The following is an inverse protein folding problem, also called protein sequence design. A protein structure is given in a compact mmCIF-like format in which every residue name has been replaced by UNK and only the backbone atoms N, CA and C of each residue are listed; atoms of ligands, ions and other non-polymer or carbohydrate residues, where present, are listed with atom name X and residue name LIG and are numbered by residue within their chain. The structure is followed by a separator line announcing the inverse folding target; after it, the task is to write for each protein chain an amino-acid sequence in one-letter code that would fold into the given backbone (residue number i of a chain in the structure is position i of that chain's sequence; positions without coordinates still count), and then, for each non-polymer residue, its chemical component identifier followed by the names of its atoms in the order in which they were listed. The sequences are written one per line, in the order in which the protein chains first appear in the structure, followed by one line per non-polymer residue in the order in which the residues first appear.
data_IF_140727313609
#
_entry.id   IF_140727313609
#
_cell.length_a   1.000
_cell.length_b   1.000
_cell.length_c   1.000
_cell.angle_alpha   90.00
_cell.angle_beta   90.00
_cell.angle_gamma   90.00
#
_symmetry.space_group_name_H-M   'P 1'
#
loop_
_entity.id
_entity.type
_entity.pdbx_description
1 polymer ?
#
# COMPACT_ATOMS: atom_id res chain seq x y z
N UNK A 1 2.04 -4.39 14.77
CA UNK A 1 3.05 -4.76 15.88
C UNK A 1 3.78 -3.73 15.82
N UNK A 2 3.98 -2.23 16.59
CA UNK A 2 4.54 -1.05 16.58
C UNK A 2 5.64 -0.92 16.34
N UNK A 3 6.43 -0.56 15.30
CA UNK A 3 7.74 0.02 14.76
C UNK A 3 7.08 1.45 15.36
N UNK A 4 7.58 1.94 16.76
CA UNK A 4 7.07 3.26 16.96
C UNK A 4 7.70 4.50 16.27
N UNK A 5 8.17 4.85 15.29
CA UNK A 5 8.95 5.33 14.61
C UNK A 5 9.60 5.44 12.94
N UNK A 6 8.55 4.75 12.45
CA UNK A 6 8.59 4.49 10.59
C UNK A 6 7.56 3.74 10.17
N UNK A 7 7.88 4.59 8.65
CA UNK A 7 6.21 3.90 7.56
C UNK A 7 7.07 2.32 7.26
N UNK A 8 6.15 1.76 6.85
CA UNK A 8 6.74 0.40 6.37
C UNK A 8 5.46 0.73 4.74
N UNK A 9 6.13 0.55 3.44
CA UNK A 9 5.01 0.67 2.54
C UNK A 9 5.62 -0.30 1.22
N UNK A 10 4.87 -0.79 0.10
CA UNK A 10 4.88 -1.58 -0.76
C UNK A 10 5.49 0.01 -1.62
N UNK A 11 7.00 -0.46 -2.71
CA UNK A 11 7.57 0.22 -3.40
C UNK A 11 7.49 -0.39 -4.72
N UNK A 12 7.17 0.51 -5.96
CA UNK A 12 7.57 0.40 -6.74
C UNK A 12 8.80 0.55 -7.51
N UNK A 13 9.65 -0.10 -7.91
CA UNK A 13 10.88 -0.24 -8.77
C UNK A 13 10.85 1.06 -9.27
N UNK A 14 10.74 1.46 -9.92
CA UNK A 14 10.61 2.23 -11.60
C UNK A 14 10.46 3.49 -10.70
N UNK A 15 9.03 4.08 -9.74
CA UNK A 15 9.13 5.34 -9.58
C UNK A 15 9.63 5.53 -7.79
N UNK A 16 10.28 4.39 -7.00
CA UNK A 16 10.99 4.51 -5.96
C UNK A 16 12.50 3.88 -6.29
N UNK A 17 12.81 4.17 -7.28
CA UNK A 17 14.60 3.72 -7.66
C UNK A 17 15.45 4.57 -6.62
N UNK A 18 15.65 5.72 -6.90
CA UNK A 18 16.38 6.53 -6.15
C UNK A 18 16.11 5.92 -4.64
N UNK A 19 15.58 5.81 -3.73
CA UNK A 19 15.33 5.45 -2.62
C UNK A 19 16.05 4.03 -2.47
N UNK A 20 15.37 3.46 -3.25
CA UNK A 20 15.83 1.69 -3.01
C UNK A 20 17.44 1.98 -3.38
N UNK A 21 17.47 2.72 -4.10
CA UNK A 21 18.71 2.95 -4.73
C UNK A 21 20.19 3.41 -3.63
N UNK A 22 19.31 4.61 -3.20
CA UNK A 22 20.00 5.15 -1.58
C UNK A 22 20.72 4.50 -0.65
N UNK A 23 19.23 2.78 -0.28
CA UNK A 23 20.12 2.32 0.96
C UNK A 23 20.27 0.97 0.54
N UNK A 24 20.49 0.62 -1.03
CA UNK A 24 21.48 -0.72 -1.60
C UNK A 24 22.31 -0.42 -1.42
N UNK A 25 22.49 0.88 -1.94
CA UNK A 25 24.04 1.48 -2.05
C UNK A 25 24.72 1.87 -0.60
N UNK A 26 24.25 2.14 0.39
CA UNK A 26 24.91 2.53 1.37
C UNK A 26 25.12 0.96 2.28
N UNK A 27 24.41 -0.03 2.21
CA UNK A 27 23.99 -1.31 2.95
C UNK A 27 25.15 -2.16 2.16
N UNK A 28 25.40 -2.39 0.80
CA UNK A 28 25.63 -3.11 -0.05
C UNK A 28 26.85 -2.90 -0.13
N UNK A 29 26.98 -1.80 -1.24
CA UNK A 29 28.45 -1.38 -1.76
C UNK A 29 29.15 -0.43 -1.24
N UNK A 30 28.95 0.43 0.30
CA UNK A 30 29.45 1.21 0.92
C UNK A 30 29.72 0.16 1.86
N UNK A 31 29.27 0.27 2.81
CA UNK A 31 29.71 -1.28 3.92
C UNK A 31 30.02 -2.88 3.46
N UNK A 32 29.07 -2.94 2.54
CA UNK A 32 29.60 -4.54 2.17
C UNK A 32 30.82 -4.38 0.99
N UNK A 33 30.80 -3.79 0.50
CA UNK A 33 31.88 -3.52 -0.53
C UNK A 33 31.43 -4.36 -1.78
N UNK A 34 30.49 -4.65 -1.99
CA UNK A 34 29.99 -5.36 -3.15
C UNK A 34 29.94 -4.16 -4.32
N UNK A 35 30.61 -4.65 -5.74
CA UNK A 35 30.57 -4.05 -6.65
C UNK A 35 29.37 -2.86 -7.25
N UNK A 36 29.63 -2.00 -7.15
CA UNK A 36 28.07 -0.85 -7.65
C UNK A 36 27.61 -1.77 -9.21
N UNK A 37 28.27 -2.58 -9.63
CA UNK A 37 28.13 -2.81 -11.29
C UNK A 37 27.02 -3.63 -11.00
N UNK A 38 27.08 -4.83 -10.02
CA UNK A 38 26.64 -6.11 -10.10
C UNK A 38 25.97 -5.85 -8.59
N UNK A 39 25.20 -4.95 -8.19
CA UNK A 39 24.36 -4.71 -6.92
C UNK A 39 22.82 -5.18 -7.73
N UNK A 40 22.92 -4.07 -8.94
CA UNK A 40 21.50 -4.50 -10.16
C UNK A 40 21.32 -5.62 -10.61
N UNK A 41 20.50 -6.52 -10.70
CA UNK A 41 20.48 -7.07 -11.58
C UNK A 41 18.82 -6.64 -12.83
N UNK A 42 18.67 -7.76 -13.89
CA UNK A 42 17.78 -7.68 -14.81
C UNK A 42 16.20 -8.16 -13.81
N UNK A 43 16.00 -8.74 -12.95
CA UNK A 43 14.88 -9.52 -12.49
C UNK A 43 14.48 -7.69 -11.15
N UNK A 44 15.31 -7.41 -10.83
CA UNK A 44 15.01 -6.03 -9.72
C UNK A 44 13.87 -5.29 -10.74
N UNK A 45 13.31 -5.25 -11.66
CA UNK A 45 11.96 -4.31 -12.32
C UNK A 45 10.74 -5.28 -11.77
N UNK A 46 10.77 -6.93 -11.73
CA UNK A 46 9.79 -7.85 -11.82
C UNK A 46 9.63 -8.16 -10.56
N UNK A 47 10.71 -7.59 -9.80
CA UNK A 47 9.98 -8.21 -8.25
C UNK A 47 9.20 -6.89 -7.51
N UNK A 48 8.57 -7.77 -6.55
CA UNK A 48 7.40 -6.83 -5.26
C UNK A 48 8.99 -6.09 -4.59
N UNK A 49 9.10 -4.44 -4.56
CA UNK A 49 10.11 -4.13 -3.25
C UNK A 49 8.99 -3.54 -2.29
N UNK A 50 9.55 -3.48 -1.13
CA UNK A 50 9.39 -2.85 0.22
C UNK A 50 10.29 -1.88 0.73
N UNK A 51 9.72 -0.42 0.98
CA UNK A 51 10.65 0.14 1.45
C UNK A 51 10.28 0.62 2.98
N UNK A 52 11.25 1.07 3.86
CA UNK A 52 10.57 1.75 5.21
C UNK A 52 11.40 3.03 5.34
N UNK A 53 10.42 4.03 5.95
CA UNK A 53 11.26 5.17 5.85
C UNK A 53 11.04 5.71 7.51
N UNK A 54 11.84 7.04 7.92
CA UNK A 54 11.23 6.96 9.39
C UNK A 54 10.33 8.34 9.21
N UNK A 55 10.21 8.78 10.03
CA UNK A 55 9.45 9.92 10.76
C UNK A 55 9.75 11.16 9.46
N UNK A 56 10.46 11.13 9.48
CA UNK A 56 10.77 12.33 8.38
C UNK A 56 10.92 11.85 6.61
N UNK A 57 10.48 10.65 6.56
CA UNK A 57 10.05 10.26 5.17
C UNK A 57 11.86 9.87 4.11
N UNK A 58 12.39 9.79 5.29
CA UNK A 58 14.18 9.31 4.56
C UNK A 58 13.98 7.36 4.58
N UNK A 59 14.43 7.01 3.46
CA UNK A 59 14.52 5.33 3.14
C UNK A 59 15.47 5.15 4.23
N UNK A 60 15.44 4.27 4.86
CA UNK A 60 15.60 3.13 6.24
C UNK A 60 15.89 2.02 5.94
N UNK A 61 15.46 1.40 5.19
CA UNK A 61 15.33 -0.34 5.02
C UNK A 61 14.87 -0.28 3.67
N UNK A 62 15.20 -1.45 2.47
CA UNK A 62 14.86 -2.10 1.72
C UNK A 62 14.65 -3.48 1.64
N UNK A 63 13.65 -4.10 0.62
CA UNK A 63 13.84 -5.45 0.08
C UNK A 63 13.24 -5.34 -1.00
N UNK A 64 13.35 -6.74 -1.63
CA UNK A 64 12.67 -7.70 -2.90
C UNK A 64 11.79 -8.51 -2.42
N UNK A 65 11.33 -9.41 -2.90
CA UNK A 65 10.63 -10.67 -3.55
C UNK A 65 10.06 -11.04 -4.48
N UNK A 66 10.71 -11.65 -5.47
CA UNK A 66 10.66 -12.34 -6.49
C UNK A 66 9.40 -13.25 -7.02
N UNK A 67 8.97 -13.03 -8.31
CA UNK A 67 7.28 -13.81 -8.44
C UNK A 67 7.35 -15.21 -7.86
N UNK A 68 8.46 -16.31 -8.15
CA UNK A 68 9.09 -17.19 -7.88
C UNK A 68 9.28 -17.64 -6.00
N UNK A 69 8.96 -16.25 -5.76
CA UNK A 69 9.55 -16.16 -3.40
C UNK A 69 10.74 -16.49 -3.46
N UNK A 70 11.69 -15.78 -4.40
CA UNK A 70 12.91 -15.41 -3.92
C UNK A 70 12.83 -14.73 -2.97
N UNK A 71 13.20 -14.37 -1.41
CA UNK A 71 13.86 -12.82 -1.15
C UNK A 71 14.42 -12.68 -0.73
N UNK A 72 15.14 -11.15 -1.82
CA UNK A 72 16.47 -10.90 -1.42
C UNK A 72 16.45 -9.49 -1.34
N UNK A 73 17.86 -8.80 -1.44
CA UNK A 73 18.21 -7.19 -1.11
C UNK A 73 17.71 -6.92 0.04
N UNK A 74 17.93 -7.85 1.41
CA UNK A 74 16.70 -7.15 2.36
C UNK A 74 18.69 -6.12 3.15
N UNK A 75 18.14 -4.78 3.35
CA UNK A 75 18.91 -3.98 3.39
C UNK A 75 17.94 -3.22 4.23
N UNK A 76 19.20 -2.87 6.03
CA UNK A 76 18.45 -1.81 6.99
C UNK A 76 19.61 -1.08 7.49
N UNK A 77 19.17 0.24 7.06
CA UNK A 77 20.28 1.25 7.71
C UNK A 77 21.49 0.65 8.84
N UNK A 78 22.35 1.08 8.94
CA UNK A 78 22.89 0.48 10.52
C UNK A 78 22.54 1.31 11.82
N UNK A 79 21.92 2.71 11.48
CA UNK A 79 21.56 3.04 12.63
C UNK A 79 19.90 2.55 13.40
N UNK A 80 19.43 1.95 12.78
CA UNK A 80 17.80 1.54 12.32
C UNK A 80 18.01 -0.59 12.17
N UNK A 81 18.87 -0.51 12.74
CA UNK A 81 19.24 -2.37 13.27
C UNK A 81 19.08 -2.44 14.60
N UNK A 82 18.33 -3.50 14.49
CA UNK A 82 18.16 -3.90 16.54
C UNK A 82 16.89 -3.33 16.77
N UNK A 83 15.97 -2.54 16.24
CA UNK A 83 14.84 -1.63 16.51
C UNK A 83 13.88 -2.27 16.11
N UNK A 84 14.08 -3.49 15.43
CA UNK A 84 12.64 -4.41 15.13
C UNK A 84 12.23 -3.99 13.46
N UNK A 85 13.25 -3.38 12.56
CA UNK A 85 12.83 -2.33 11.37
C UNK A 85 13.05 -3.79 9.93
N UNK A 86 14.07 -4.25 10.06
CA UNK A 86 14.37 -5.87 9.10
C UNK A 86 13.09 -6.79 9.49
N UNK A 87 12.78 -6.85 10.97
CA UNK A 87 11.44 -7.88 11.06
C UNK A 87 10.31 -7.75 10.40
N UNK A 88 9.98 -6.43 10.95
CA UNK A 88 9.05 -5.63 10.49
C UNK A 88 8.78 -5.81 8.75
N UNK A 89 10.09 -5.88 8.43
CA UNK A 89 10.64 -5.99 6.67
C UNK A 89 10.18 -7.57 6.26
N UNK A 90 11.16 -8.59 6.64
CA UNK A 90 10.47 -9.48 6.38
C UNK A 90 9.17 -10.44 6.49
N UNK A 91 8.16 -9.88 7.29
CA UNK A 91 6.80 -10.11 8.15
C UNK A 91 6.11 -9.90 6.79
N UNK A 92 6.11 -8.33 5.99
CA UNK A 92 5.99 -8.02 4.91
C UNK A 92 5.99 -8.80 3.68
N UNK A 93 7.16 -9.12 3.62
CA UNK A 93 7.70 -9.90 2.65
C UNK A 93 6.65 -11.39 2.44
N UNK A 94 6.80 -11.74 3.83
CA UNK A 94 6.31 -13.35 3.88
C UNK A 94 4.54 -13.11 3.80
N UNK A 95 3.94 -12.40 4.31
CA UNK A 95 2.68 -12.23 4.03
C UNK A 95 2.13 -11.86 3.00
N UNK A 96 2.67 -10.70 2.08
CA UNK A 96 3.09 -10.36 0.59
C UNK A 96 3.38 -12.11 -0.12
N UNK A 97 3.60 -12.81 -0.22
CA UNK A 97 4.35 -14.21 -0.45
C UNK A 97 3.14 -15.22 -0.35
N UNK A 98 2.27 -15.04 1.16
CA UNK A 98 1.18 -16.12 1.41
C UNK A 98 0.02 -15.17 0.29
N UNK A 99 -0.19 -14.35 0.19
CA UNK A 99 -1.25 -13.39 -0.70
C UNK A 99 -1.00 -14.10 -1.97
N UNK A 100 0.37 -13.99 -2.81
CA UNK A 100 -0.02 -14.91 -3.86
C UNK A 100 0.05 -15.98 -3.96
N UNK A 101 -0.33 -16.98 -3.17
CA UNK A 101 -0.77 -18.19 -3.09
C UNK A 101 0.82 -19.08 -3.15
N UNK A 102 2.03 -18.47 -2.76
CA UNK A 102 2.99 -19.39 -2.28
C UNK A 102 3.17 -20.00 -1.44
N UNK A 103 3.57 -21.42 -1.80
CA UNK A 103 3.84 -22.48 -0.27
C UNK A 103 4.82 -22.59 0.15
N UNK A 104 6.11 -21.63 -0.57
CA UNK A 104 7.36 -21.24 0.39
C UNK A 104 7.65 -20.26 -0.09
N UNK A 105 9.02 -19.60 0.47
CA UNK A 105 9.87 -18.85 -0.03
C UNK A 105 11.33 -19.08 0.24
N UNK A 106 11.88 -18.54 -0.45
CA UNK A 106 13.34 -18.79 -0.29
C UNK A 106 14.97 -17.45 -0.03
N UNK A 107 15.81 -17.81 0.47
CA UNK A 107 16.44 -16.64 0.36
C UNK A 107 17.98 -17.17 0.58
N UNK A 108 19.04 -16.49 -0.41
CA UNK A 108 20.45 -16.57 0.27
C UNK A 108 20.77 -16.03 0.92
N UNK A 109 20.74 -16.52 2.12
CA UNK A 109 21.27 -16.07 3.61
C UNK A 109 22.95 -15.72 3.80
N UNK A 110 23.47 -14.50 4.14
CA UNK A 110 24.63 -14.65 5.04
C UNK A 110 24.71 -14.95 5.89
N UNK A 111 25.91 -15.43 6.33
CA UNK A 111 25.85 -16.49 7.50
C UNK A 111 25.69 -15.65 9.04
N UNK A 112 26.09 -14.85 8.81
CA UNK A 112 25.42 -13.67 10.02
C UNK A 112 24.80 -13.43 10.69
N UNK A 113 23.60 -13.03 8.82
CA UNK A 113 21.81 -12.87 9.26
C UNK A 113 21.45 -14.72 9.46
N UNK A 114 21.72 -15.64 9.44
CA UNK A 114 21.06 -16.61 9.61
C UNK A 114 20.28 -16.74 10.95
N UNK A 115 20.68 -16.56 11.68
CA UNK A 115 19.80 -16.46 12.89
C UNK A 115 18.91 -15.39 13.54
N UNK A 116 18.95 -14.54 12.45
CA UNK A 116 17.91 -13.31 11.86
C UNK A 116 16.50 -14.13 11.55
N UNK A 117 17.08 -15.21 10.40
CA UNK A 117 15.66 -15.76 9.42
C UNK A 117 15.32 -16.90 10.18
N UNK A 118 16.07 -18.04 11.08
CA UNK A 118 15.77 -18.72 11.96
C UNK A 118 14.40 -18.22 12.79
N UNK A 119 14.25 -17.38 13.20
CA UNK A 119 13.10 -16.47 13.97
C UNK A 119 11.81 -16.34 13.56
N UNK A 120 11.95 -16.51 12.13
CA UNK A 120 10.97 -16.56 11.86
C UNK A 120 10.53 -17.69 10.77
N UNK A 121 10.86 -19.19 11.34
CA UNK A 121 11.07 -20.33 10.38
C UNK A 121 11.39 -20.69 9.32
N UNK A 122 12.62 -19.68 9.10
CA UNK A 122 13.54 -21.07 7.78
C UNK A 122 14.13 -21.62 8.73
N UNK A 123 14.04 -22.66 7.72
CA UNK A 123 15.08 -23.72 7.57
C UNK A 123 16.84 -24.05 6.36
N UNK A 124 17.64 -24.16 7.23
CA UNK A 124 18.91 -23.86 6.26
C UNK A 124 18.65 -25.08 5.06
N UNK A 125 18.93 -24.63 3.69
CA UNK A 125 19.15 -25.67 2.82
C UNK A 125 20.29 -25.51 2.18
N UNK A 126 20.44 -26.89 1.86
CA UNK A 126 22.26 -27.26 1.20
C UNK A 126 23.44 -26.31 1.98
N UNK A 127 24.37 -26.61 1.10
CA UNK A 127 25.78 -26.23 1.66
C UNK A 127 25.95 -24.53 1.49
N UNK A 128 27.19 -24.21 2.81
CA UNK A 128 27.55 -23.03 2.66
C UNK A 128 28.14 -22.69 1.34
N UNK A 129 27.79 -21.82 0.29
CA UNK A 129 28.77 -20.65 -0.53
C UNK A 129 29.14 -19.73 -1.27
N UNK A 130 30.00 -19.11 -1.08
CA UNK A 130 30.35 -17.80 -1.44
C UNK A 130 29.36 -17.04 -2.91
N UNK A 131 29.54 -16.01 -2.53
CA UNK A 131 28.45 -14.83 -3.47
C UNK A 131 29.35 -13.84 -2.80
N UNK A 132 29.92 -12.78 -3.62
CA UNK A 132 30.35 -11.15 -3.68
C UNK A 132 31.77 -11.55 -3.11
N UNK A 133 32.57 -12.63 -2.59
CA UNK A 133 33.17 -12.87 -1.50
C UNK A 133 32.82 -13.00 0.33
N UNK A 134 31.18 -13.04 0.32
CA UNK A 134 30.41 -13.22 1.57
C UNK A 134 29.74 -14.65 1.75
N UNK A 135 30.09 -15.07 2.75
CA UNK A 135 29.45 -17.04 2.89
C UNK A 135 27.76 -16.73 3.13
N UNK A 136 27.49 -17.23 2.02
CA UNK A 136 25.67 -17.45 2.48
C UNK A 136 25.69 -18.94 2.26
N UNK A 137 24.38 -19.47 3.00
CA UNK A 137 23.78 -20.27 2.99
C UNK A 137 21.98 -20.21 2.18
N UNK A 138 21.67 -21.42 1.61
CA UNK A 138 20.12 -20.84 1.09
C UNK A 138 19.30 -21.50 2.66
N UNK A 139 18.11 -20.69 2.32
CA UNK A 139 17.47 -20.56 3.75
C UNK A 139 15.72 -21.27 2.62
N UNK A 140 14.98 -22.02 3.33
CA UNK A 140 13.68 -21.77 2.57
C UNK A 140 12.36 -21.76 4.37
N UNK A 141 11.40 -21.42 3.90
CA UNK A 141 10.40 -20.90 4.65
C UNK A 141 9.18 -21.80 4.07
N UNK A 142 8.39 -22.59 4.26
CA UNK A 142 7.01 -22.97 4.12
C UNK A 142 5.77 -22.03 4.85
N UNK A 143 5.20 -21.84 3.49
CA UNK A 143 3.83 -21.59 4.43
C UNK A 143 2.96 -21.86 3.95
N UNK A 144 2.30 -21.76 4.51
CA UNK A 144 0.71 -22.27 5.05
C UNK A 144 0.11 -21.45 3.71
N UNK A 145 -0.94 -21.54 3.01
CA UNK A 145 -1.63 -20.40 2.26
C UNK A 145 -2.81 -19.75 3.34
N UNK A 146 -2.95 -18.76 3.62
CA UNK A 146 -3.87 -18.00 4.15
C UNK A 146 -5.44 -18.71 3.43
N UNK A 147 -6.41 -19.17 3.93
CA UNK A 147 -7.68 -19.86 3.65
C UNK A 147 -7.99 -18.05 2.66
N UNK A 148 -8.06 -18.15 1.35
CA UNK A 148 -8.35 -16.93 0.49
C UNK A 148 -9.91 -17.60 -0.22
N UNK A 149 -10.75 -16.85 0.54
CA UNK A 149 -12.26 -16.81 0.13
C UNK A 149 -12.53 -16.66 -1.48
N UNK A 150 -12.31 -17.66 -1.96
CA UNK A 150 -12.60 -17.45 -3.53
C UNK A 150 -13.41 -16.50 -4.14
N UNK A 151 -13.03 -15.34 -4.15
CA UNK A 151 -13.97 -14.51 -5.01
C UNK A 151 -13.49 -14.38 -6.57
N UNK A 152 -14.57 -15.28 -7.39
CA UNK A 152 -14.01 -15.23 -8.66
C UNK A 152 -13.36 -13.92 -9.42
N UNK A 153 -12.14 -14.51 -10.27
CA UNK A 153 -11.49 -13.56 -11.07
C UNK A 153 -12.36 -13.25 -11.84
N UNK A 154 -12.65 -12.04 -12.47
CA UNK A 154 -13.09 -11.39 -13.85
C UNK A 154 -12.34 -10.59 -14.32
N UNK A 155 -11.50 -11.70 -15.39
CA UNK A 155 -11.22 -11.48 -16.74
C UNK A 155 -11.67 -10.32 -17.56
N UNK A 156 -10.84 -8.85 -17.57
CA UNK A 156 -10.59 -8.16 -18.80
C UNK A 156 -9.35 -7.41 -18.62
N UNK A 157 -8.44 -7.70 -20.24
CA UNK A 157 -7.56 -7.01 -20.39
C UNK A 157 -7.52 -5.67 -20.23
N UNK A 158 -6.74 -4.60 -20.13
CA UNK A 158 -6.54 -3.30 -20.21
C UNK A 158 -4.92 -2.88 -20.48
N UNK A 159 -4.26 -2.19 -20.58
CA UNK A 159 -3.07 -2.08 -20.88
C UNK A 159 -2.56 -1.18 -19.52
N UNK A 160 -1.61 -1.78 -18.39
CA UNK A 160 -1.51 -1.26 -17.40
C UNK A 160 -0.74 0.58 -18.10
N UNK A 161 -1.66 0.92 -16.84
CA UNK A 161 -1.12 2.53 -17.66
C UNK A 161 -0.52 3.23 -16.37
N UNK A 162 1.70 3.69 -16.88
CA UNK A 162 2.09 4.29 -15.37
C UNK A 162 1.56 5.07 -14.79
N UNK A 163 2.09 5.17 -13.58
CA UNK A 163 1.75 6.09 -12.27
C UNK A 163 1.90 7.75 -12.59
N UNK A 164 1.31 8.32 -13.15
CA UNK A 164 1.35 10.03 -12.79
C UNK A 164 1.37 10.42 -11.54
N UNK A 165 2.84 11.50 -11.22
CA UNK A 165 3.01 12.17 -10.13
C UNK A 165 1.36 13.62 -10.31
N UNK A 166 0.94 13.52 -9.05
CA UNK A 166 0.42 15.02 -8.63
C UNK A 166 1.12 15.91 -7.77
N UNK A 167 1.22 17.01 -8.51
CA UNK A 167 1.83 18.27 -7.68
C UNK A 167 0.98 19.21 -7.34
N UNK A 168 -0.22 19.33 -7.77
CA UNK A 168 -1.25 20.46 -7.35
C UNK A 168 -2.67 19.64 -6.67
N UNK A 169 -3.14 20.55 -7.03
CA UNK A 169 -4.93 20.23 -6.20
C UNK A 169 -5.67 20.24 -7.46
N UNK A 170 -5.94 20.95 -8.62
CA UNK A 170 -5.97 21.22 -9.87
C UNK A 170 -6.15 19.11 -10.52
N UNK A 171 -4.41 18.92 -10.84
CA UNK A 171 -4.02 17.58 -11.19
C UNK A 171 -5.03 16.27 -10.31
N UNK A 172 -5.11 16.93 -8.91
CA UNK A 172 -5.52 15.81 -8.20
C UNK A 172 -7.05 15.52 -8.50
N UNK A 173 -7.92 16.73 -8.41
CA UNK A 173 -9.39 16.81 -8.50
C UNK A 173 -9.47 16.48 -10.06
N UNK A 174 -8.91 16.43 -11.08
CA UNK A 174 -8.90 15.92 -12.58
C UNK A 174 -8.98 13.74 -12.38
N UNK A 175 -7.26 13.63 -11.74
CA UNK A 175 -7.84 12.13 -11.42
C UNK A 175 -8.70 12.07 -10.71
N UNK A 176 -9.20 12.26 -9.27
CA UNK A 176 -10.36 12.28 -8.54
C UNK A 176 -11.43 12.08 -9.88
N UNK A 177 -11.61 12.48 -10.28
CA UNK A 177 -13.03 13.03 -11.60
C UNK A 177 -12.92 11.35 -12.63
N UNK A 178 -11.61 11.49 -12.81
CA UNK A 178 -11.29 10.26 -14.01
C UNK A 178 -11.84 8.61 -12.90
N UNK A 179 -11.01 8.62 -12.26
CA UNK A 179 -11.26 7.63 -11.65
C UNK A 179 -12.63 7.35 -11.07
N UNK A 180 -13.80 8.57 -10.62
CA UNK A 180 -15.15 8.22 -10.48
C UNK A 180 -15.90 7.43 -12.27
N UNK A 181 -14.97 8.61 -13.06
CA UNK A 181 -15.52 8.27 -14.31
C UNK A 181 -15.67 6.69 -14.62
N UNK A 182 -13.95 6.07 -14.86
CA UNK A 182 -13.88 4.91 -14.83
C UNK A 182 -14.31 4.02 -13.56
N UNK A 183 -14.87 4.43 -12.67
CA UNK A 183 -15.76 2.79 -11.97
C UNK A 183 -16.21 2.30 -12.58
N UNK A 184 -16.91 0.92 -12.18
CA UNK A 184 -18.06 0.27 -12.70
C UNK A 184 -18.69 0.38 -11.61
N UNK A 185 -18.46 -0.46 -10.57
CA UNK A 185 -19.47 -1.01 -9.28
C UNK A 185 -19.05 -0.51 -7.91
N UNK A 186 -17.91 0.35 -7.63
CA UNK A 186 -17.21 0.54 -6.43
C UNK A 186 -16.13 0.93 -6.51
N UNK A 187 -16.55 2.25 -5.32
CA UNK A 187 -15.35 3.48 -5.23
C UNK A 187 -14.76 3.09 -3.61
N UNK A 188 -13.88 3.78 -3.63
CA UNK A 188 -13.28 3.05 -2.05
C UNK A 188 -12.49 4.34 -2.37
N UNK A 189 -13.13 5.40 -1.26
CA UNK A 189 -12.14 6.54 -0.03
C UNK A 189 -11.93 6.18 0.91
N UNK A 190 -10.44 6.48 1.04
CA UNK A 190 -9.60 6.28 2.43
C UNK A 190 -9.35 7.77 2.78
N UNK A 191 -10.00 8.64 3.86
CA UNK A 191 -9.49 9.88 3.95
C UNK A 191 -9.56 10.12 5.67
N UNK A 192 -8.69 11.19 6.09
CA UNK A 192 -8.72 11.19 7.40
C UNK A 192 -9.74 12.46 8.02
N UNK A 193 -9.95 13.46 6.96
CA UNK A 193 -11.31 13.84 7.43
C UNK A 193 -12.11 14.58 6.18
N UNK A 194 -12.14 13.46 4.94
CA UNK A 194 -13.01 13.94 4.00
C UNK A 194 -12.38 15.35 3.04
N UNK A 195 -11.72 15.35 3.36
CA UNK A 195 -10.87 17.14 2.57
C UNK A 195 -11.88 18.13 1.47
N UNK A 196 -12.28 18.57 2.24
CA UNK A 196 -12.97 19.44 1.49
C UNK A 196 -12.62 19.91 0.42
N UNK A 197 -11.80 20.29 0.03
CA UNK A 197 -11.24 21.08 -0.96
C UNK A 197 -10.85 20.18 -2.12
N UNK A 198 -10.93 18.60 -1.89
CA UNK A 198 -11.38 17.87 -2.90
C UNK A 198 -12.67 17.53 -3.00
N UNK A 199 -13.41 16.86 -1.93
CA UNK A 199 -14.79 16.00 -1.85
C UNK A 199 -15.65 16.93 -1.91
N UNK A 200 -15.32 18.29 -1.29
CA UNK A 200 -16.36 19.42 -1.13
C UNK A 200 -16.57 20.05 -2.24
N UNK A 201 -15.68 20.11 -3.47
CA UNK A 201 -16.13 20.56 -4.58
C UNK A 201 -17.45 20.13 -5.49
N UNK A 202 -18.25 21.12 -5.85
CA UNK A 202 -19.52 20.41 -6.34
C UNK A 202 -19.17 19.62 -7.82
N UNK A 203 -18.15 19.70 -8.38
CA UNK A 203 -18.38 18.70 -9.68
C UNK A 203 -17.53 17.32 -9.32
N UNK A 204 -17.01 17.32 -8.44
CA UNK A 204 -16.91 15.74 -7.56
C UNK A 204 -17.71 15.25 -7.24
N UNK A 205 -18.65 15.94 -6.24
CA UNK A 205 -19.68 15.61 -5.37
C UNK A 205 -20.89 15.03 -6.87
N UNK A 206 -21.36 15.66 -7.70
CA UNK A 206 -21.88 15.35 -8.79
C UNK A 206 -21.55 14.31 -9.71
N UNK A 207 -20.08 14.00 -10.01
CA UNK A 207 -19.92 13.39 -10.34
C UNK A 207 -20.05 11.87 -9.24
N UNK A 208 -19.58 11.62 -8.45
CA UNK A 208 -19.80 10.64 -7.64
C UNK A 208 -21.86 10.09 -7.54
N UNK A 209 -22.25 11.11 -7.44
CA UNK A 209 -23.68 11.27 -7.58
C UNK A 209 -24.42 10.41 -8.91
N UNK A 210 -23.75 11.20 -9.69
CA UNK A 210 -24.10 10.16 -11.11
C UNK A 210 -23.44 8.86 -11.47
N UNK A 211 -22.41 8.55 -10.66
CA UNK A 211 -21.90 6.86 -10.65
C UNK A 211 -22.87 6.20 -9.76
N UNK A 212 -23.31 6.63 -8.57
CA UNK A 212 -24.18 6.10 -7.84
C UNK A 212 -25.43 5.89 -8.23
N UNK A 213 -26.15 6.91 -9.27
CA UNK A 213 -27.29 6.33 -9.69
C UNK A 213 -27.30 6.14 -11.33
N UNK A 214 -26.41 5.72 -12.25
CA UNK A 214 -25.99 5.45 -13.34
C UNK A 214 -26.14 4.16 -13.05
N UNK A 215 -25.86 3.20 -12.01
CA UNK A 215 -25.27 1.78 -11.62
C UNK A 215 -26.14 0.96 -10.49
N UNK A 216 -27.70 0.19 -10.40
CA UNK A 216 -28.41 -0.06 -9.19
C UNK A 216 -27.22 -0.89 -8.06
N UNK A 217 -26.08 -1.51 -8.51
CA UNK A 217 -25.43 -1.74 -7.79
C UNK A 217 -23.54 -1.26 -7.51
N UNK A 218 -24.16 0.33 -7.79
CA UNK A 218 -22.73 1.28 -7.44
C UNK A 218 -22.97 1.24 -5.87
N UNK A 219 -21.61 1.14 -5.30
CA UNK A 219 -21.18 1.51 -3.80
C UNK A 219 -20.00 2.60 -4.18
N UNK A 220 -20.44 3.46 -2.71
CA UNK A 220 -19.61 4.26 -2.30
C UNK A 220 -18.98 4.57 -1.35
N UNK A 221 -17.89 3.98 -0.77
CA UNK A 221 -17.47 3.30 0.46
C UNK A 221 -16.17 4.42 0.99
N UNK A 222 -16.60 4.97 1.89
CA UNK A 222 -15.74 5.99 2.46
C UNK A 222 -15.28 5.61 4.03
N UNK A 223 -13.65 5.62 4.07
CA UNK A 223 -13.48 5.45 5.65
C UNK A 223 -13.25 6.69 6.11
N UNK A 224 -13.57 7.45 7.15
CA UNK A 224 -12.95 8.96 7.65
C UNK A 224 -12.36 8.74 9.32
N UNK A 225 -11.12 9.50 9.35
CA UNK A 225 -10.62 9.33 10.84
C UNK A 225 -11.11 9.75 11.59
N UNK A 226 -11.29 11.00 11.89
CA UNK A 226 -11.38 12.15 12.33
C UNK A 226 -13.33 13.04 11.55
N UNK A 227 -14.27 12.26 11.82
CA UNK A 227 -15.58 13.03 11.49
C UNK A 227 -15.65 14.27 12.33
N UNK A 228 -14.90 14.73 13.57
CA UNK A 228 -15.35 15.73 13.87
C UNK A 228 -15.32 17.02 13.38
N UNK A 229 -13.74 16.98 12.34
CA UNK A 229 -13.87 17.98 11.46
C UNK A 229 -14.88 18.30 10.44
N UNK A 230 -15.98 17.27 10.04
CA UNK A 230 -17.25 17.16 8.55
C UNK A 230 -18.44 18.29 10.30
N UNK A 231 -18.41 18.34 11.11
CA UNK A 231 -19.73 18.91 12.19
C UNK A 231 -20.11 20.35 12.05
N UNK A 232 -18.73 21.05 11.84
CA UNK A 232 -19.51 22.32 11.37
C UNK A 232 -19.32 23.04 9.84
N UNK A 233 -19.58 21.76 9.13
CA UNK A 233 -19.19 22.32 7.80
C UNK A 233 -20.27 21.52 7.14
N UNK A 234 -20.92 22.01 6.20
CA UNK A 234 -22.00 21.19 5.21
C UNK A 234 -20.99 20.91 4.20
N UNK A 235 -20.73 19.71 4.22
CA UNK A 235 -19.94 18.59 2.97
C UNK A 235 -21.13 18.09 2.28
N UNK A 236 -21.02 18.13 0.67
CA UNK A 236 -21.68 17.61 -0.32
C UNK A 236 -21.63 16.07 -0.40
N UNK A 237 -20.90 15.89 0.16
CA UNK A 237 -20.64 14.00 -0.27
C UNK A 237 -20.87 13.42 1.51
N UNK A 238 -20.98 14.30 2.12
CA UNK A 238 -22.09 13.73 3.80
C UNK A 238 -23.68 14.12 3.45
N UNK A 239 -23.60 14.83 2.46
CA UNK A 239 -25.39 15.07 2.14
C UNK A 239 -25.72 13.86 1.42
N UNK A 240 -24.83 13.62 0.27
CA UNK A 240 -25.09 12.29 -0.21
C UNK A 240 -25.31 11.41 0.19
N UNK A 241 -23.88 10.94 1.43
CA UNK A 241 -24.47 9.86 2.69
C UNK A 241 -25.93 9.57 2.85
N UNK A 242 -26.37 10.94 3.39
CA UNK A 242 -27.79 10.98 3.90
C UNK A 242 -28.88 10.88 3.32
N UNK A 243 -28.96 11.25 1.88
CA UNK A 243 -30.39 11.17 1.01
C UNK A 243 -29.89 10.24 0.06
N UNK A 244 -28.65 9.32 -0.24
CA UNK A 244 -28.77 8.27 -0.19
C UNK A 244 -27.80 6.88 0.11
N UNK A 245 -28.33 6.49 1.39
CA UNK A 245 -27.85 5.60 1.77
C UNK A 245 -27.43 4.49 1.48
N UNK A 246 -27.95 3.71 0.79
CA UNK A 246 -27.77 2.85 -0.24
C UNK A 246 -26.72 2.58 -0.83
N UNK A 247 -25.96 3.43 -0.90
CA UNK A 247 -24.76 4.12 -2.17
C UNK A 247 -23.69 4.62 -1.67
N UNK A 248 -24.03 5.11 -0.79
CA UNK A 248 -22.93 6.18 0.06
C UNK A 248 -22.94 5.39 1.26
N UNK A 249 -21.74 4.92 1.53
CA UNK A 249 -21.46 4.66 3.08
C UNK A 249 -20.23 4.73 3.81
N UNK A 250 -20.41 5.41 5.12
CA UNK A 250 -19.21 6.39 5.60
C UNK A 250 -18.92 5.14 6.87
N UNK A 251 -17.47 4.99 7.31
CA UNK A 251 -17.35 4.29 8.49
C UNK A 251 -16.32 5.22 8.99
N UNK A 252 -16.26 4.83 10.61
CA UNK A 252 -14.90 5.53 10.78
C UNK A 252 -14.32 4.32 11.52
N UNK A 253 -12.76 4.30 11.91
CA UNK A 253 -11.89 3.19 11.65
C UNK A 253 -12.25 2.99 13.62
N UNK A 254 -12.02 1.90 14.32
CA UNK A 254 -11.93 1.83 15.54
C UNK A 254 -11.16 1.42 16.11
N UNK A 255 -9.50 1.33 15.39
CA UNK A 255 -8.90 0.92 15.59
C UNK A 255 -7.28 1.67 15.84
N UNK A 256 -6.62 1.80 17.00
CA UNK A 256 -6.08 3.57 17.39
C UNK A 256 -4.69 3.20 15.79
N UNK A 257 -4.07 1.92 15.40
CA UNK A 257 -3.59 2.56 13.89
C UNK A 257 -4.27 2.75 12.78
N UNK A 258 -5.31 2.58 12.46
CA UNK A 258 -5.90 3.07 11.33
C UNK A 258 -6.41 4.59 11.95
N UNK A 259 -7.00 4.86 12.73
CA UNK A 259 -6.76 6.47 13.04
C UNK A 259 -5.53 7.07 13.03
N UNK A 260 -4.27 6.74 13.15
CA UNK A 260 -3.06 7.10 12.55
C UNK A 260 -2.55 6.84 10.96
N UNK A 261 -3.79 6.51 10.74
CA UNK A 261 -2.80 5.81 9.44
C UNK A 261 -2.43 7.21 8.19
N UNK A 262 -1.62 7.87 7.86
CA UNK A 262 -1.23 9.06 7.20
C UNK A 262 -1.63 9.16 6.06
N UNK A 263 -1.37 8.16 5.33
CA UNK A 263 -1.81 8.35 3.99
C UNK A 263 -3.45 8.73 3.55
N UNK A 264 -3.76 9.13 2.63
CA UNK A 264 -5.26 9.22 2.03
C UNK A 264 -5.29 8.34 0.47
N UNK A 265 -6.12 7.89 -0.24
CA UNK A 265 -6.63 7.02 -1.34
C UNK A 265 -7.96 6.98 -1.85
N UNK A 266 -7.70 6.78 -3.51
CA UNK A 266 -8.84 6.92 -3.92
C UNK A 266 -8.18 5.06 -4.96
N UNK A 267 -9.66 4.65 -4.12
CA UNK A 267 -9.44 3.58 -5.50
C UNK A 267 -11.01 2.96 -6.13
N UNK A 268 -10.74 2.55 -7.29
CA UNK A 268 -12.01 1.58 -7.48
C UNK A 268 -11.90 0.23 -8.54
N UNK A 269 -13.36 -0.24 -8.92
CA UNK A 269 -12.98 -1.82 -9.22
C UNK A 269 -12.53 -1.40 -10.95
N UNK A 270 -12.07 -0.55 -11.14
CA UNK A 270 -11.45 -1.06 -12.77
C UNK A 270 -9.84 -0.73 -12.57
N UNK A 271 -9.38 -1.22 -11.62
CA UNK A 271 -7.57 -1.23 -11.55
C UNK A 271 -7.05 0.18 -11.25
N UNK A 272 -7.97 1.64 -11.34
CA UNK A 272 -7.33 2.92 -10.96
C UNK A 272 -7.18 3.02 -9.33
N UNK A 273 -6.37 4.01 -9.10
CA UNK A 273 -6.17 3.96 -7.46
C UNK A 273 -5.68 5.80 -8.03
N UNK A 274 -5.53 6.65 -7.20
CA UNK A 274 -4.75 7.75 -6.56
C UNK A 274 -4.77 7.95 -5.09
N UNK A 275 -3.29 7.74 -4.88
CA UNK A 275 -2.46 7.24 -3.27
C UNK A 275 -1.59 8.75 -3.20
N UNK A 276 -1.65 9.83 -1.96
CA UNK A 276 -1.33 10.42 -1.04
C UNK A 276 -0.92 9.92 -0.01
N UNK A 277 0.51 10.24 0.29
CA UNK A 277 1.59 9.51 1.43
C UNK A 277 0.97 10.29 2.42
N UNK A 278 0.76 11.45 1.82
CA UNK A 278 0.31 12.34 3.27
C UNK A 278 -0.97 12.66 3.02
N UNK A 279 -2.17 12.54 3.58
CA UNK A 279 -3.11 12.91 3.38
C UNK A 279 -4.20 14.52 3.98
N UNK A 280 -2.95 14.99 4.30
CA UNK A 280 -3.21 17.11 3.97
C UNK A 280 -2.48 17.25 3.50
N UNK A 281 -1.63 16.54 2.02
CA UNK A 281 -1.13 17.31 1.34
C UNK A 281 -2.10 16.78 -0.81
N UNK A 282 -1.61 17.57 -1.38
CA UNK A 282 -2.11 17.13 -2.57
C UNK A 282 -1.13 16.22 -3.46
N UNK A 283 0.16 16.49 -2.97
CA UNK A 283 1.16 15.83 -3.60
C UNK A 283 1.06 14.24 -3.88
N UNK A 284 0.89 13.44 -4.39
CA UNK A 284 0.64 11.70 -4.68
C UNK A 284 0.83 11.46 -6.27
N UNK A 285 0.52 10.00 -5.99
CA UNK A 285 0.41 9.70 -7.53
C UNK A 285 -0.68 8.61 -7.95
N UNK A 286 -0.82 8.71 -9.27
CA UNK A 286 -2.34 7.78 -9.77
C UNK A 286 -2.08 7.67 -10.91
N UNK A 287 -3.12 6.65 -11.09
CA UNK A 287 -2.76 5.78 -12.59
C UNK A 287 -4.67 5.68 -12.67
N UNK A 288 -5.22 5.65 -14.06
CA UNK A 288 -6.47 5.03 -14.60
C UNK A 288 -6.51 3.60 -14.32
N UNK A 289 -5.51 3.02 -14.59
CA UNK A 289 -5.57 1.62 -14.54
C UNK A 289 -4.26 0.85 -14.45
N UNK A 290 -3.52 0.40 -12.83
CA UNK A 290 -2.70 -0.09 -12.53
C UNK A 290 -3.07 -0.84 -11.37
N UNK A 291 -3.28 -2.51 -11.67
CA UNK A 291 -3.78 -3.47 -11.25
C UNK A 291 -2.91 -3.66 -9.91
N UNK A 292 -1.58 -3.57 -10.05
CA UNK A 292 -0.33 -3.93 -8.85
C UNK A 292 -0.57 -2.55 -7.83
N UNK A 293 -0.72 -1.81 -8.35
CA UNK A 293 -1.05 -0.62 -6.99
C UNK A 293 -2.39 -0.54 -6.22
N UNK A 294 -3.51 -0.91 -7.21
CA UNK A 294 -4.74 -0.96 -7.23
C UNK A 294 -4.98 -1.94 -5.84
N UNK A 295 -5.19 -3.16 -6.24
CA UNK A 295 -4.99 -4.36 -5.46
C UNK A 295 -4.67 -4.40 -3.95
N UNK A 296 -3.14 -3.76 -4.00
CA UNK A 296 -3.03 -3.34 -2.00
C UNK A 296 -4.05 -2.89 -1.56
N UNK A 297 -4.49 -1.70 -2.21
CA UNK A 297 -4.92 -0.73 -1.55
C UNK A 297 -6.94 -0.62 -1.37
N UNK A 298 -7.38 -1.97 -2.14
CA UNK A 298 -8.42 -2.37 -1.98
C UNK A 298 -8.48 -3.37 -1.06
N UNK A 299 -7.41 -4.32 -1.05
CA UNK A 299 -7.05 -5.16 0.55
C UNK A 299 -7.06 -4.56 1.68
N UNK A 300 -5.90 -3.36 1.43
CA UNK A 300 -6.00 -2.51 2.91
C UNK A 300 -7.49 -2.16 3.08
N UNK A 301 -8.10 -0.89 2.65
CA UNK A 301 -9.32 -0.74 2.60
C UNK A 301 -10.80 -1.69 3.45
N UNK A 302 -10.57 -2.76 2.57
CA UNK A 302 -11.59 -3.74 2.76
C UNK A 302 -11.37 -4.39 4.13
N UNK A 303 -9.79 -4.41 4.82
CA UNK A 303 -9.49 -4.83 6.16
C UNK A 303 -10.15 -3.78 7.03
N UNK A 304 -9.87 -2.58 7.19
CA UNK A 304 -10.14 -1.35 7.75
C UNK A 304 -11.42 -1.27 7.92
N UNK A 305 -12.45 -1.45 6.93
CA UNK A 305 -13.50 -1.43 6.89
C UNK A 305 -14.49 -2.29 7.46
N UNK A 306 -13.72 -3.67 7.64
CA UNK A 306 -14.32 -5.08 8.31
C UNK A 306 -15.11 -4.53 9.52
N UNK A 307 -13.49 -3.44 10.33
CA UNK A 307 -12.84 -3.75 11.20
C UNK A 307 -13.41 -2.00 11.88
N UNK A 308 -14.35 -1.03 11.19
CA UNK A 308 -14.79 0.27 10.99
C UNK A 308 -16.28 0.03 11.50
N UNK A 309 -16.72 1.05 12.75
CA UNK A 309 -18.00 1.45 12.75
C UNK A 309 -18.69 2.23 11.92
N UNK A 310 -19.94 2.11 12.16
CA UNK A 310 -20.45 3.13 11.33
C UNK A 310 -20.82 4.46 12.03
N UNK A 311 -20.32 5.31 11.01
CA UNK A 311 -20.38 6.71 11.63
C UNK A 311 -21.59 7.16 11.97
N UNK A 312 -21.94 7.29 12.94
CA UNK A 312 -23.36 7.77 14.36
C UNK A 312 -23.75 8.87 14.36
N UNK A 313 -22.42 10.14 13.63
CA UNK A 313 -22.64 11.37 13.59
C UNK A 313 -23.45 11.94 12.28
N UNK A 314 -23.39 11.06 11.66
CA UNK A 314 -24.44 11.18 10.59
C UNK A 314 -25.55 11.03 10.21
N UNK A 315 -26.11 9.98 11.17
CA UNK A 315 -27.32 9.34 10.87
C UNK A 315 -28.71 10.57 11.54
N UNK A 316 -28.27 11.61 12.14
CA UNK A 316 -29.08 12.52 12.57
C UNK A 316 -28.92 14.17 11.98
N UNK A 317 -29.44 14.41 10.92
CA UNK A 317 -29.87 15.94 11.65
C UNK A 317 -31.25 15.59 10.33
N UNK A 318 -32.16 14.67 10.92
CA UNK A 318 -33.77 14.58 10.68
C UNK A 318 -34.12 15.58 11.69
N UNK A 319 -33.96 17.36 10.99
CA UNK A 319 -34.99 18.41 11.68
C UNK A 319 -35.26 18.74 10.50
#
# INVERSE_FOLDING_TARGET
MQIANCYLEPASYAVDFEDIRYVRNLVFVVEQQIPLEVEFDELDPDCHHFLVRDLDYRPIATCRLSLEGKVGRMAVLREWRGQGVGESLLRATIDKARNLGLTSIIASAQLTALGFYQKFGFAAEGEVFGEAGIPHQAIRLMLQPREQTVRSIPQVQEVAVEAVRLETIESTLVAIRELIMAARRQIYIYSRDLDYALYGQKDIAESLKQFALGNRNASVQIIVQDPTSLRNQVHPVVELAQRLPSYFLIRVPDEAEDLQYASAFVANDSDGYLFRLLGNRYEGHWSPSLPARNRPLCEEFERVWQRSSACAEFRALSL
#
